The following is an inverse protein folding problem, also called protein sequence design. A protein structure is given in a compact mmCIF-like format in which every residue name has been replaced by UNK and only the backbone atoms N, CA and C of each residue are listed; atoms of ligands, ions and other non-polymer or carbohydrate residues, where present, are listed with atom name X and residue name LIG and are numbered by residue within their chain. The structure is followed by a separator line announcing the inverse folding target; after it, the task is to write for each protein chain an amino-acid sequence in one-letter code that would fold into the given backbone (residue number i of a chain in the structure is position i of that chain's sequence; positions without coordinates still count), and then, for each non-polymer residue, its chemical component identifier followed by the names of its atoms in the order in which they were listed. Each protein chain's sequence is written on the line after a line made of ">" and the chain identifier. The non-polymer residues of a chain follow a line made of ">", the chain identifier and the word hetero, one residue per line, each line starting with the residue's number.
data_IF_633012013048
#
_entry.id   IF_633012013048
#
_cell.length_a   1.000
_cell.length_b   1.000
_cell.length_c   1.000
_cell.angle_alpha   90.00
_cell.angle_beta   90.00
_cell.angle_gamma   90.00
#
_symmetry.space_group_name_H-M   'P 1'
#
loop_
_entity.id
_entity.type
_entity.pdbx_description
1 polymer ?
#
# COMPACT_ATOMS: atom_id res chain seq x y z
N UNK A 1 -10.91 -0.88 -13.77
CA UNK A 1 -9.87 -1.24 -12.82
C UNK A 1 -10.84 -1.10 -11.25
N UNK A 2 -10.90 -2.42 -10.35
CA UNK A 2 -12.12 -2.23 -9.32
C UNK A 2 -11.34 -1.59 -7.97
N UNK A 3 -11.97 -0.23 -7.88
CA UNK A 3 -11.64 1.08 -6.85
C UNK A 3 -12.52 0.39 -5.39
N UNK A 4 -11.94 1.35 -4.65
CA UNK A 4 -13.17 1.33 -3.33
C UNK A 4 -12.45 2.56 -2.67
N UNK A 5 -13.93 2.69 -1.92
CA UNK A 5 -13.89 4.02 -1.20
C UNK A 5 -14.59 3.59 0.10
N UNK A 6 -13.83 4.28 1.33
CA UNK A 6 -14.26 3.87 2.44
C UNK A 6 -15.13 5.25 3.53
N UNK A 7 -16.10 4.58 3.75
CA UNK A 7 -16.81 5.73 4.58
C UNK A 7 -17.14 5.51 5.80
N UNK A 8 -16.82 6.39 6.97
CA UNK A 8 -17.67 6.20 8.25
C UNK A 8 -18.72 6.05 7.95
N UNK A 9 -19.53 5.16 8.63
CA UNK A 9 -21.05 5.18 9.18
C UNK A 9 -21.42 5.20 10.39
N UNK A 10 -22.60 5.77 10.85
CA UNK A 10 -23.40 5.75 11.79
C UNK A 10 -24.26 5.16 12.25
N UNK A 11 -24.93 3.82 12.47
CA UNK A 11 -25.88 3.23 12.73
C UNK A 11 -26.48 3.31 13.48
N UNK A 12 -27.90 3.56 13.91
CA UNK A 12 -28.87 3.80 14.95
C UNK A 12 -28.68 2.23 15.75
N UNK A 13 -29.85 2.51 16.80
CA UNK A 13 -29.58 1.16 17.79
C UNK A 13 -30.34 -0.26 16.97
N UNK A 14 -31.47 -0.10 16.20
CA UNK A 14 -32.30 -0.94 15.25
C UNK A 14 -30.81 -1.68 14.52
N UNK A 15 -30.20 -0.99 13.91
CA UNK A 15 -29.61 -1.34 12.97
C UNK A 15 -27.94 -1.78 13.41
N UNK A 16 -27.50 -1.24 14.07
CA UNK A 16 -26.68 -2.12 15.05
C UNK A 16 -26.92 -3.37 15.85
N UNK A 17 -27.73 -3.36 15.91
CA UNK A 17 -28.28 -4.95 16.07
C UNK A 17 -27.99 -5.77 14.71
N UNK A 18 -28.88 -5.29 13.93
CA UNK A 18 -28.83 -6.11 12.75
C UNK A 18 -27.54 -6.45 12.04
N UNK A 19 -26.37 -5.39 11.63
CA UNK A 19 -25.57 -5.90 11.80
C UNK A 19 -24.51 -6.37 12.61
N UNK A 20 -24.99 -6.77 14.06
CA UNK A 20 -24.14 -7.54 14.92
C UNK A 20 -24.50 -8.98 14.19
N UNK A 21 -25.94 -9.38 14.12
CA UNK A 21 -27.02 -10.58 13.32
C UNK A 21 -25.62 -10.54 12.23
N UNK A 22 -25.66 -9.96 11.29
CA UNK A 22 -24.95 -9.99 10.36
C UNK A 22 -23.57 -10.88 9.99
N UNK A 23 -23.13 -9.91 11.51
CA UNK A 23 -21.43 -10.62 11.56
C UNK A 23 -21.18 -11.68 12.27
N UNK A 24 -22.26 -12.31 13.22
CA UNK A 24 -22.36 -13.26 13.44
C UNK A 24 -22.73 -14.60 12.93
N UNK A 25 -24.00 -14.29 12.31
CA UNK A 25 -24.44 -15.35 10.93
C UNK A 25 -23.59 -15.34 9.83
N UNK A 26 -22.53 -14.31 9.88
CA UNK A 26 -21.72 -14.58 8.09
C UNK A 26 -20.02 -15.24 9.38
N UNK A 27 -20.13 -15.19 10.07
CA UNK A 27 -18.69 -16.40 10.81
C UNK A 27 -19.12 -17.64 11.13
N UNK A 28 -20.69 -17.57 11.45
CA UNK A 28 -20.89 -19.17 11.52
C UNK A 28 -20.74 -19.90 10.19
N UNK A 29 -21.44 -19.19 9.06
CA UNK A 29 -21.35 -19.70 7.50
C UNK A 29 -19.69 -20.28 7.46
N UNK A 30 -18.98 -19.12 7.68
CA UNK A 30 -17.80 -19.27 7.52
C UNK A 30 -16.74 -20.35 8.33
N UNK A 31 -17.21 -20.11 9.76
CA UNK A 31 -16.55 -21.42 9.91
C UNK A 31 -17.39 -22.77 9.96
N UNK A 32 -18.51 -22.81 9.69
CA UNK A 32 -19.35 -24.30 9.53
C UNK A 32 -18.94 -24.98 8.34
N UNK A 33 -18.69 -24.21 6.90
CA UNK A 33 -17.93 -24.44 5.85
C UNK A 33 -16.78 -24.77 5.93
N UNK A 34 -15.79 -23.96 6.47
CA UNK A 34 -14.53 -24.59 6.86
C UNK A 34 -14.49 -26.22 7.03
N UNK A 35 -14.96 -26.30 8.17
CA UNK A 35 -14.92 -27.75 9.21
C UNK A 35 -15.60 -28.61 8.10
N UNK A 36 -17.25 -28.38 7.29
CA UNK A 36 -17.41 -29.24 6.51
C UNK A 36 -16.28 -29.75 5.12
N UNK A 37 -15.56 -28.67 4.31
CA UNK A 37 -14.84 -28.56 3.69
C UNK A 37 -13.31 -29.31 4.21
N UNK A 38 -13.01 -29.41 5.53
CA UNK A 38 -12.36 -30.35 6.20
C UNK A 38 -12.46 -31.69 5.78
N UNK A 39 -14.13 -31.99 6.27
CA UNK A 39 -14.07 -33.30 6.46
C UNK A 39 -15.11 -33.99 5.29
N UNK A 40 -15.20 -33.07 4.04
CA UNK A 40 -15.25 -33.72 2.61
C UNK A 40 -13.66 -33.83 2.01
N UNK A 41 -13.10 -32.86 2.40
CA UNK A 41 -11.33 -33.11 1.95
C UNK A 41 -10.84 -34.78 2.52
N UNK A 42 -11.35 -34.50 4.03
CA UNK A 42 -10.63 -35.99 4.62
C UNK A 42 -11.75 -37.61 3.87
N UNK A 43 -12.81 -37.42 3.17
CA UNK A 43 -12.91 -38.41 2.20
C UNK A 43 -12.63 -38.35 0.89
N UNK A 44 -11.99 -37.79 0.26
CA UNK A 44 -10.80 -37.05 -0.79
C UNK A 44 -12.28 -36.33 -1.64
N UNK A 45 -13.36 -35.88 -1.13
CA UNK A 45 -14.00 -34.92 -1.65
C UNK A 45 -13.60 -33.55 -2.14
N UNK A 46 -13.24 -33.05 -3.08
CA UNK A 46 -12.84 -31.42 -3.65
C UNK A 46 -14.64 -31.18 -4.01
N UNK A 47 -14.88 -29.98 -2.56
CA UNK A 47 -16.08 -29.11 -2.37
C UNK A 47 -15.56 -27.76 -3.26
N UNK A 48 -16.93 -27.79 -3.54
CA UNK A 48 -16.90 -26.62 -5.19
C UNK A 48 -17.37 -24.96 -4.09
N UNK A 49 -17.75 -24.04 -4.70
CA UNK A 49 -18.17 -22.97 -4.07
C UNK A 49 -20.04 -23.43 -4.44
N UNK A 50 -20.30 -24.29 -5.19
CA UNK A 50 -21.81 -24.11 -5.76
C UNK A 50 -22.29 -25.21 -4.81
N UNK A 51 -21.81 -26.61 -4.98
CA UNK A 51 -21.79 -27.79 -3.74
C UNK A 51 -22.17 -26.79 -2.04
N UNK A 52 -21.28 -25.97 -1.75
CA UNK A 52 -21.16 -25.52 -0.60
C UNK A 52 -22.32 -24.66 -0.28
N UNK A 53 -22.82 -23.79 -2.00
CA UNK A 53 -24.28 -23.08 -1.27
C UNK A 53 -25.28 -23.59 -1.86
N UNK A 54 -25.45 -24.85 -2.34
CA UNK A 54 -26.48 -25.99 -2.06
C UNK A 54 -26.72 -26.73 -0.79
N UNK A 55 -25.95 -26.93 -0.01
CA UNK A 55 -25.84 -27.17 1.08
C UNK A 55 -26.26 -25.93 2.65
N UNK A 56 -25.72 -24.87 1.80
CA UNK A 56 -26.11 -23.83 2.99
C UNK A 56 -27.78 -23.53 2.50
N UNK A 57 -28.36 -23.62 1.62
CA UNK A 57 -29.70 -22.96 1.35
C UNK A 57 -30.41 -24.62 2.39
N UNK A 58 -30.02 -25.44 2.30
CA UNK A 58 -30.73 -26.86 3.45
C UNK A 58 -30.27 -26.60 4.82
N UNK A 59 -28.93 -26.19 5.24
CA UNK A 59 -28.92 -25.82 6.49
C UNK A 59 -29.71 -24.83 7.12
N UNK A 60 -30.06 -23.71 6.18
CA UNK A 60 -31.16 -22.53 6.65
C UNK A 60 -32.54 -23.29 6.89
N UNK A 61 -32.65 -24.17 6.84
CA UNK A 61 -34.16 -25.03 7.01
C UNK A 61 -34.55 -25.68 8.13
N UNK A 62 -33.08 -26.04 8.49
CA UNK A 62 -32.99 -26.48 9.96
C UNK A 62 -33.23 -25.85 11.15
N UNK A 63 -34.02 -26.15 11.87
CA UNK A 63 -34.25 -25.20 13.17
C UNK A 63 -33.50 -24.68 13.99
N UNK A 64 -32.17 -25.30 13.95
CA UNK A 64 -31.06 -24.76 14.38
C UNK A 64 -30.18 -23.23 14.06
N UNK A 65 -30.55 -23.95 12.97
CA UNK A 65 -30.10 -22.68 12.34
C UNK A 65 -30.73 -21.33 11.09
N UNK A 66 -32.12 -21.73 11.67
CA UNK A 66 -33.44 -20.96 10.86
C UNK A 66 -32.94 -19.34 10.73
N UNK A 67 -32.43 -19.22 12.11
CA UNK A 67 -32.08 -17.62 12.41
C UNK A 67 -31.13 -16.82 11.56
N UNK A 68 -30.59 -17.62 10.41
CA UNK A 68 -29.67 -17.59 9.48
C UNK A 68 -30.24 -16.11 8.26
N UNK A 69 -31.90 -17.16 8.08
CA UNK A 69 -32.51 -16.27 7.42
C UNK A 69 -32.85 -14.67 7.81
N UNK A 70 -33.23 -14.51 8.60
CA UNK A 70 -33.69 -12.79 9.52
C UNK A 70 -31.86 -12.00 8.79
N UNK A 71 -30.91 -12.38 8.20
CA UNK A 71 -29.66 -11.46 7.45
C UNK A 71 -29.94 -11.78 5.75
N UNK A 72 -29.36 -10.90 5.19
CA UNK A 72 -29.40 -11.08 3.97
C UNK A 72 -28.65 -12.21 3.37
N UNK A 73 -28.96 -12.74 2.50
CA UNK A 73 -28.93 -14.35 2.03
C UNK A 73 -27.30 -14.21 1.55
N UNK A 74 -27.49 -13.09 0.33
CA UNK A 74 -26.24 -12.38 -0.36
C UNK A 74 -25.20 -12.43 0.25
N UNK A 75 -24.93 -11.91 1.71
CA UNK A 75 -24.23 -12.21 2.76
C UNK A 75 -24.05 -13.25 3.23
N UNK A 76 -24.66 -14.06 3.16
CA UNK A 76 -24.27 -15.87 3.82
C UNK A 76 -23.09 -16.11 2.37
N UNK A 77 -24.01 -15.79 1.38
CA UNK A 77 -23.13 -16.99 0.52
C UNK A 77 -22.00 -16.05 0.16
N UNK A 78 -21.57 -14.43 0.25
CA UNK A 78 -20.00 -13.58 0.83
C UNK A 78 -19.35 -14.32 1.07
N UNK A 79 -19.93 -14.97 2.78
CA UNK A 79 -18.47 -15.94 3.22
C UNK A 79 -18.52 -16.81 3.57
N UNK A 80 -19.25 -17.19 1.79
CA UNK A 80 -18.52 -18.60 1.45
C UNK A 80 -17.44 -17.73 0.63
N UNK A 81 -18.05 -17.17 -0.39
CA UNK A 81 -17.14 -17.18 -1.64
C UNK A 81 -15.33 -16.19 -0.74
N UNK A 82 -15.57 -16.06 0.67
CA UNK A 82 -14.49 -15.36 0.74
C UNK A 82 -13.49 -16.65 1.31
N UNK A 83 -14.52 -17.72 1.88
CA UNK A 83 -13.59 -18.85 2.18
C UNK A 83 -12.93 -19.52 1.38
N UNK A 84 -13.71 -19.35 0.20
CA UNK A 84 -13.02 -20.24 -1.23
C UNK A 84 -11.82 -19.07 -1.47
N UNK A 85 -11.89 -18.09 -1.38
CA UNK A 85 -10.59 -17.30 -2.17
C UNK A 85 -9.99 -17.23 -1.18
N UNK A 86 -9.70 -17.38 0.39
CA UNK A 86 -9.09 -17.94 1.29
C UNK A 86 -8.57 -19.22 0.99
N UNK A 87 -8.92 -20.42 0.92
CA UNK A 87 -8.14 -21.30 0.12
C UNK A 87 -7.56 -21.20 -1.26
N UNK A 88 -8.11 -20.07 -2.28
CA UNK A 88 -7.16 -19.96 -3.54
C UNK A 88 -5.81 -19.23 -3.23
N UNK A 89 -5.86 -18.37 -1.89
CA UNK A 89 -5.02 -17.70 -1.56
C UNK A 89 -3.94 -19.01 -0.94
N UNK A 90 -4.59 -19.23 -0.05
CA UNK A 90 -3.58 -20.86 0.67
C UNK A 90 -2.77 -21.39 -0.56
N UNK A 91 -3.47 -22.26 -1.87
CA UNK A 91 -2.77 -22.93 -2.86
C UNK A 91 -1.87 -22.16 -4.17
N UNK A 92 -2.38 -20.91 -3.99
CA UNK A 92 -1.28 -20.07 -4.25
C UNK A 92 0.00 -19.30 -4.02
N UNK A 93 -0.37 -19.92 -2.63
CA UNK A 93 1.16 -19.88 -1.47
C UNK A 93 1.21 -18.31 -0.75
N UNK A 94 -0.02 -17.68 -1.76
CA UNK A 94 -0.17 -16.04 -1.45
C UNK A 94 -0.60 -15.63 -0.09
N UNK A 95 -1.52 -16.82 0.92
CA UNK A 95 -1.47 -16.72 2.27
C UNK A 95 -1.29 -18.16 3.15
N UNK A 96 -1.58 -17.96 4.28
CA UNK A 96 -1.65 -19.48 5.11
C UNK A 96 -3.20 -20.21 5.00
N UNK A 97 -3.16 -21.83 5.76
CA UNK A 97 -4.07 -21.82 5.38
C UNK A 97 -5.40 -21.01 6.19
N UNK A 98 -6.28 -21.76 5.69
CA UNK A 98 -7.98 -20.72 6.19
C UNK A 98 -7.88 -20.93 7.53
N UNK A 99 -8.49 -19.56 8.39
CA UNK A 99 -8.68 -20.51 9.99
C UNK A 99 -9.75 -20.26 10.78
N UNK A 100 -10.61 -20.84 11.44
CA UNK A 100 -11.93 -20.46 11.97
C UNK A 100 -11.70 -18.85 12.68
N UNK A 101 -12.87 -18.43 12.27
CA UNK A 101 -13.16 -16.81 12.87
C UNK A 101 -14.02 -16.64 14.20
N UNK A 102 -13.42 -15.90 15.01
CA UNK A 102 -13.71 -15.76 16.16
C UNK A 102 -14.72 -14.61 16.94
N UNK A 103 -15.70 -14.65 17.45
CA UNK A 103 -16.60 -13.53 17.98
C UNK A 103 -15.70 -12.31 19.04
N UNK A 104 -14.49 -13.18 19.17
CA UNK A 104 -13.52 -12.00 20.12
C UNK A 104 -12.86 -11.30 19.12
N UNK A 105 -12.93 -11.39 18.08
CA UNK A 105 -12.35 -10.41 17.24
C UNK A 105 -12.37 -9.20 16.95
N UNK A 106 -11.28 -8.53 17.31
CA UNK A 106 -11.79 -6.60 17.54
C UNK A 106 -12.18 -6.22 16.15
N UNK A 107 -11.87 -6.78 15.16
CA UNK A 107 -12.30 -6.34 13.76
C UNK A 107 -13.73 -7.42 13.53
N UNK A 108 -14.98 -6.80 12.96
CA UNK A 108 -15.71 -7.85 12.49
C UNK A 108 -16.19 -7.34 10.99
N UNK A 109 -16.93 -8.18 10.03
CA UNK A 109 -17.29 -7.66 8.93
C UNK A 109 -17.95 -8.11 7.84
N UNK A 110 -18.58 -8.06 7.21
CA UNK A 110 -19.54 -8.46 6.04
C UNK A 110 -19.89 -7.93 4.97
N UNK A 111 -19.79 -8.60 3.97
CA UNK A 111 -19.94 -8.13 2.34
C UNK A 111 -21.66 -8.14 1.59
N UNK A 112 -22.06 -7.28 0.71
CA UNK A 112 -22.95 -7.04 0.02
C UNK A 112 -22.87 -7.06 -1.32
N UNK A 113 -23.31 -7.93 -2.21
CA UNK A 113 -22.67 -8.01 -3.89
C UNK A 113 -23.38 -6.54 -4.42
N UNK A 114 -24.43 -6.76 -4.06
CA UNK A 114 -25.69 -5.28 -4.91
C UNK A 114 -26.49 -4.87 -4.20
N UNK A 115 -26.91 -4.34 -4.95
CA UNK A 115 -28.40 -3.47 -4.99
C UNK A 115 -28.04 -2.33 -3.46
N UNK A 116 -27.02 -1.48 -3.83
CA UNK A 116 -26.01 -0.34 -3.41
C UNK A 116 -26.23 0.48 -3.88
N UNK A 117 -27.19 1.46 -2.70
CA UNK A 117 -27.41 3.25 -3.20
C UNK A 117 -26.32 3.81 -2.54
N UNK A 118 -26.02 4.95 -2.41
CA UNK A 118 -25.28 6.59 -2.19
C UNK A 118 -25.99 7.41 -2.14
N UNK A 119 -26.91 7.76 -1.31
CA UNK A 119 -27.72 9.01 -0.91
C UNK A 119 -27.03 10.14 -0.75
N UNK A 120 -25.98 10.99 -1.61
CA UNK A 120 -25.66 12.12 -1.55
C UNK A 120 -26.66 12.96 -0.69
N UNK A 121 -27.95 13.23 -0.93
CA UNK A 121 -29.10 14.65 -0.14
C UNK A 121 -28.69 14.29 0.98
N UNK A 122 -29.12 12.96 0.95
CA UNK A 122 -29.37 12.68 2.80
C UNK A 122 -27.86 11.96 3.49
N UNK A 123 -26.78 12.27 2.93
CA UNK A 123 -26.05 11.55 3.70
C UNK A 123 -25.70 9.95 3.73
N UNK A 124 -26.51 9.21 3.46
CA UNK A 124 -27.03 7.78 3.67
C UNK A 124 -26.90 6.83 2.73
N UNK A 125 -26.44 5.75 3.26
CA UNK A 125 -26.24 4.23 2.21
C UNK A 125 -27.27 3.63 2.78
N UNK A 126 -28.01 3.30 1.63
CA UNK A 126 -28.60 2.22 1.43
C UNK A 126 -28.17 1.17 1.52
N UNK A 127 -29.14 -0.23 1.64
CA UNK A 127 -28.08 -1.66 1.31
C UNK A 127 -29.74 -2.72 1.35
N UNK A 128 -29.17 -3.88 1.03
CA UNK A 128 -30.37 -5.15 1.32
C UNK A 128 -30.20 -4.82 3.03
N UNK A 129 -31.97 -5.26 3.40
CA UNK A 129 -32.21 -5.14 4.89
C UNK A 129 -31.61 -3.75 5.44
N UNK A 130 -31.24 -2.42 4.97
CA UNK A 130 -31.13 -1.60 5.39
C UNK A 130 -31.50 -0.34 4.46
N UNK A 131 -32.82 -0.47 4.64
CA UNK A 131 -33.54 0.89 3.26
C UNK A 131 -33.82 1.70 3.86
N UNK A 132 -34.12 1.94 4.58
CA UNK A 132 -33.69 3.44 4.94
C UNK A 132 -32.35 4.51 4.96
N UNK A 133 -31.52 2.79 5.09
CA UNK A 133 -30.39 3.79 4.62
C UNK A 133 -29.37 4.08 6.44
N UNK A 134 -28.06 3.62 6.54
CA UNK A 134 -27.38 3.94 7.43
C UNK A 134 -26.64 5.58 7.21
N UNK A 135 -27.19 6.50 7.99
CA UNK A 135 -26.19 7.71 8.09
C UNK A 135 -24.57 7.61 7.74
N UNK A 136 -23.78 8.25 6.93
CA UNK A 136 -22.74 8.15 6.55
C UNK A 136 -21.66 9.76 6.26
N UNK A 137 -20.94 9.50 6.64
CA UNK A 137 -20.23 10.76 6.12
C UNK A 137 -19.18 10.54 4.92
N UNK A 138 -19.86 10.81 4.09
CA UNK A 138 -19.64 10.84 2.24
C UNK A 138 -18.61 12.20 2.08
N UNK A 139 -17.40 12.12 2.21
CA UNK A 139 -16.34 12.91 1.58
C UNK A 139 -16.18 13.05 0.44
N UNK A 140 -16.19 11.95 -0.43
CA UNK A 140 -16.29 12.15 -1.87
C UNK A 140 -17.25 11.48 -2.53
N UNK A 141 -17.51 11.80 -3.79
CA UNK A 141 -18.28 11.41 -4.56
C UNK A 141 -17.84 10.25 -5.33
N UNK A 142 -18.11 9.27 -5.92
CA UNK A 142 -18.06 8.58 -7.05
C UNK A 142 -18.03 9.31 -8.23
N UNK A 143 -16.90 8.71 -9.05
CA UNK A 143 -16.69 9.12 -10.30
C UNK A 143 -17.86 9.13 -11.20
N UNK A 144 -18.18 9.69 -11.86
CA UNK A 144 -19.18 9.39 -13.27
C UNK A 144 -19.24 8.32 -13.99
N UNK A 145 -20.39 7.62 -14.28
CA UNK A 145 -20.50 6.35 -14.79
C UNK A 145 -19.55 5.18 -13.94
N UNK A 146 -19.35 4.76 -13.23
CA UNK A 146 -19.26 4.24 -11.85
C UNK A 146 -20.50 3.43 -11.57
N UNK A 147 -19.26 2.09 -11.39
CA UNK A 147 -20.52 0.69 -11.31
C UNK A 147 -20.13 -0.09 -9.87
N UNK A 148 -21.31 -0.14 -9.05
CA UNK A 148 -20.97 0.09 -7.82
C UNK A 148 -20.68 -1.87 -7.66
N UNK A 149 -20.13 -2.49 -7.44
CA UNK A 149 -19.71 -3.98 -7.23
C UNK A 149 -19.78 -4.75 -5.71
N UNK A 150 -19.75 -4.07 -4.84
CA UNK A 150 -20.20 -4.70 -3.64
C UNK A 150 -19.64 -3.27 -2.46
N UNK A 151 -20.25 -3.45 -1.54
CA UNK A 151 -20.15 -2.91 -0.29
C UNK A 151 -19.50 -3.82 0.95
N UNK A 152 -18.59 -3.28 1.87
CA UNK A 152 -18.47 -4.39 2.94
C UNK A 152 -19.03 -3.30 4.25
N UNK A 153 -19.46 -3.74 5.33
CA UNK A 153 -19.11 -3.09 6.50
C UNK A 153 -18.82 -3.53 7.55
N UNK A 154 -18.22 -2.86 8.23
CA UNK A 154 -16.80 -3.49 9.23
C UNK A 154 -17.30 -2.54 10.99
N UNK A 155 -16.60 -3.65 11.80
CA UNK A 155 -16.62 -2.56 12.61
C UNK A 155 -15.08 -2.71 13.43
N UNK A 156 -14.70 -1.86 14.16
CA UNK A 156 -13.06 -2.19 14.94
C UNK A 156 -13.42 -1.02 15.80
N UNK A 157 -13.33 -1.77 16.95
CA UNK A 157 -13.40 -0.72 18.07
C UNK A 157 -14.92 0.05 18.01
N UNK A 158 -15.66 -0.34 18.19
CA UNK A 158 -16.85 0.61 18.34
C UNK A 158 -17.16 1.57 17.10
N UNK A 159 -16.34 1.56 15.96
CA UNK A 159 -16.38 2.11 15.01
C UNK A 159 -16.55 1.27 13.52
N UNK A 160 -18.08 1.75 13.16
CA UNK A 160 -18.56 1.18 12.22
C UNK A 160 -18.16 2.07 11.01
N UNK A 161 -17.68 1.62 9.58
CA UNK A 161 -17.32 1.80 8.28
C UNK A 161 -17.80 0.94 6.97
N UNK A 162 -18.40 1.76 6.18
CA UNK A 162 -18.79 0.43 4.88
C UNK A 162 -17.91 0.92 3.87
N UNK A 163 -17.32 0.18 3.20
CA UNK A 163 -16.63 -0.05 1.85
C UNK A 163 -16.98 -0.09 0.87
N UNK A 164 -17.13 0.86 0.07
CA UNK A 164 -18.11 0.78 -1.26
C UNK A 164 -16.69 0.30 -2.55
N UNK A 165 -16.77 -0.91 -3.25
CA UNK A 165 -15.81 -1.46 -4.53
C UNK A 165 -17.16 -0.95 -5.78
N UNK A 166 -16.10 -0.46 -6.82
CA UNK A 166 -16.76 0.23 -7.95
C UNK A 166 -15.74 -0.04 -9.12
N UNK A 167 -16.12 -0.22 -10.21
CA UNK A 167 -15.37 0.00 -11.41
C UNK A 167 -15.63 1.22 -12.15
N UNK A 168 -14.24 1.44 -12.78
CA UNK A 168 -14.62 3.19 -13.84
C UNK A 168 -14.51 2.66 -15.17
N UNK A 169 -15.34 2.83 -16.16
CA UNK A 169 -14.77 3.01 -17.50
C UNK A 169 -13.47 3.78 -18.07
N UNK A 170 -13.35 5.25 -17.16
CA UNK A 170 -12.62 5.92 -17.82
C UNK A 170 -11.39 5.75 -17.97
N UNK A 171 -10.97 5.70 -18.99
CA UNK A 171 -9.27 5.74 -19.86
C UNK A 171 -8.21 6.35 -18.67
N UNK A 172 -7.44 5.59 -18.53
CA UNK A 172 -6.22 6.08 -17.44
C UNK A 172 -4.99 6.97 -18.30
N UNK A 173 -5.04 8.06 -18.46
CA UNK A 173 -4.02 8.92 -18.94
C UNK A 173 -2.80 8.23 -18.93
N UNK A 174 -1.84 7.82 -19.95
CA UNK A 174 -0.55 7.44 -19.52
C UNK A 174 0.60 8.32 -20.24
N UNK A 175 1.14 9.01 -19.42
CA UNK A 175 2.23 10.24 -19.54
C UNK A 175 2.69 10.13 -20.98
N UNK A 176 2.47 10.03 -22.51
CA UNK A 176 3.12 10.10 -23.66
C UNK A 176 5.16 10.51 -23.12
N UNK A 177 4.92 11.73 -21.91
CA UNK A 177 6.76 12.10 -22.02
C UNK A 177 6.57 12.39 -20.50
N UNK A 178 7.40 12.18 -20.20
CA UNK A 178 8.19 12.07 -18.55
C UNK A 178 8.70 14.01 -18.61
N UNK A 179 8.04 14.28 -18.09
CA UNK A 179 8.85 15.79 -17.57
C UNK A 179 9.17 15.82 -16.12
N UNK A 180 8.97 15.20 -15.21
CA UNK A 180 9.56 15.14 -13.68
C UNK A 180 9.48 13.88 -13.64
N UNK A 181 10.96 13.17 -13.06
CA UNK A 181 11.57 11.91 -12.43
C UNK A 181 11.91 11.83 -10.91
N UNK A 182 11.94 11.24 -10.32
CA UNK A 182 11.92 11.26 -8.73
C UNK A 182 12.08 9.70 -8.23
N UNK A 183 13.37 9.88 -7.42
CA UNK A 183 14.35 8.46 -7.04
C UNK A 183 13.91 8.55 -5.67
N UNK A 184 13.20 7.36 -4.60
CA UNK A 184 13.01 7.31 -3.30
C UNK A 184 13.60 6.70 -2.48
N UNK A 185 14.90 6.88 -1.60
CA UNK A 185 15.31 6.37 -0.84
C UNK A 185 14.14 6.13 0.22
N UNK A 186 14.56 4.97 0.92
CA UNK A 186 13.04 4.09 2.42
C UNK A 186 14.48 3.88 3.33
N UNK A 187 14.55 5.12 4.33
CA UNK A 187 15.22 4.65 5.56
C UNK A 187 14.50 4.11 7.01
N UNK A 188 15.14 3.76 7.83
CA UNK A 188 14.55 3.90 9.31
C UNK A 188 14.81 5.20 10.40
N UNK A 189 15.70 5.78 9.26
CA UNK A 189 16.16 7.51 9.95
C UNK A 189 15.01 8.22 9.43
N UNK A 190 15.38 7.88 8.19
CA UNK A 190 14.28 9.13 7.70
C UNK A 190 13.11 7.77 6.59
N UNK A 191 11.82 8.27 6.92
CA UNK A 191 10.70 7.22 6.32
C UNK A 191 11.06 7.45 4.41
N UNK A 192 11.58 8.50 4.05
CA UNK A 192 12.04 8.65 2.34
C UNK A 192 12.62 10.08 2.13
N UNK A 193 13.60 9.82 1.65
CA UNK A 193 14.34 10.71 0.20
C UNK A 193 14.19 11.00 -0.89
N UNK A 194 14.23 11.49 -1.33
CA UNK A 194 13.89 11.90 -2.44
C UNK A 194 14.94 12.51 -3.04
N UNK A 195 14.78 12.47 -4.52
CA UNK A 195 16.49 13.33 -5.65
C UNK A 195 16.34 14.54 -5.50
N UNK A 196 15.25 14.97 -5.08
CA UNK A 196 15.29 16.60 -5.21
C UNK A 196 15.49 16.89 -3.76
N UNK A 197 15.52 16.53 -2.99
CA UNK A 197 16.39 16.97 -1.52
C UNK A 197 15.03 16.82 -0.69
N UNK A 198 14.04 16.19 -0.60
CA UNK A 198 13.12 16.47 0.26
C UNK A 198 13.02 15.51 1.14
N UNK A 199 12.79 15.39 2.43
CA UNK A 199 13.28 14.41 3.48
C UNK A 199 11.57 14.48 3.74
N UNK A 200 11.32 13.19 4.06
CA UNK A 200 9.62 12.53 4.74
C UNK A 200 10.01 11.96 6.13
N UNK A 201 9.68 12.40 7.08
CA UNK A 201 10.43 12.09 8.45
C UNK A 201 9.38 10.78 8.98
N UNK A 202 9.58 10.55 10.16
CA UNK A 202 8.64 9.72 11.05
C UNK A 202 8.17 10.57 11.87
N UNK A 203 6.57 10.18 12.18
CA UNK A 203 6.31 11.23 12.59
C UNK A 203 6.06 11.20 13.72
N UNK A 204 6.50 12.24 15.00
CA UNK A 204 6.25 11.99 16.35
C UNK A 204 5.51 11.98 17.13
N UNK A 205 4.03 12.32 16.56
CA UNK A 205 2.74 11.95 17.52
C UNK A 205 2.38 10.41 17.23
N UNK A 206 3.09 9.72 15.95
CA UNK A 206 2.91 8.16 16.29
C UNK A 206 3.84 7.66 17.32
N UNK A 207 4.95 8.28 17.73
CA UNK A 207 5.82 7.64 19.08
C UNK A 207 4.80 8.19 20.28
N UNK A 208 3.93 9.34 20.31
CA UNK A 208 3.23 9.71 21.44
C UNK A 208 2.18 8.31 22.00
N UNK A 209 1.79 7.81 20.49
CA UNK A 209 0.19 7.00 20.64
C UNK A 209 0.88 5.29 20.92
N UNK A 210 2.15 5.26 20.21
CA UNK A 210 3.20 4.00 20.64
C UNK A 210 3.56 3.61 22.28
N UNK A 211 3.85 4.74 22.55
CA UNK A 211 4.07 4.83 24.38
C UNK A 211 2.90 4.63 24.60
N UNK A 212 1.48 5.16 24.33
CA UNK A 212 0.30 4.95 25.59
C UNK A 212 -0.27 3.70 25.28
N UNK A 213 0.06 2.82 24.04
CA UNK A 213 -0.65 2.15 23.40
C UNK A 213 0.36 0.66 23.96
N UNK A 214 1.54 0.62 24.46
CA UNK A 214 2.23 0.00 25.41
C UNK A 214 2.12 -0.40 26.13
N UNK A 215 1.81 1.25 27.71
CA UNK A 215 1.28 1.00 28.74
C UNK A 215 0.10 0.36 28.55
N UNK A 216 -0.84 0.65 27.75
CA UNK A 216 -2.56 -0.03 27.66
C UNK A 216 -2.27 -1.55 27.68
N UNK A 217 -1.05 -1.68 27.00
CA UNK A 217 -1.39 -3.39 26.84
C UNK A 217 -0.70 -4.09 28.27
N UNK A 218 0.19 -3.52 28.62
CA UNK A 218 0.87 -3.81 30.18
C UNK A 218 -0.48 -3.70 31.16
N UNK A 219 -1.19 -2.89 30.86
CA UNK A 219 -2.89 -2.39 31.71
C UNK A 219 -3.45 -3.90 31.64
N UNK A 220 -3.79 -4.27 30.03
CA UNK A 220 -4.80 -5.55 29.81
C UNK A 220 -3.97 -6.81 30.41
N UNK A 221 -2.72 -6.67 30.08
CA UNK A 221 -1.75 -7.87 30.84
C UNK A 221 -2.10 -8.42 32.32
N UNK A 222 -2.19 -7.54 32.92
CA UNK A 222 -2.31 -7.79 34.86
C UNK A 222 -3.89 -8.05 34.65
N UNK A 223 -4.44 -7.98 33.90
CA UNK A 223 -6.20 -8.40 34.16
C UNK A 223 -6.87 -9.51 34.02
N UNK A 224 -7.34 -9.96 35.01
CA UNK A 224 -8.01 -11.49 35.12
C UNK A 224 -8.63 -11.75 34.31
N UNK A 225 -8.34 -12.56 33.05
CA UNK A 225 -8.58 -13.64 31.98
C UNK A 225 -10.70 -13.83 32.19
N UNK A 226 -11.22 -12.63 31.17
CA UNK A 226 -12.97 -13.58 31.08
C UNK A 226 -13.45 -11.90 31.79
N UNK A 227 -12.67 -10.98 32.82
CA UNK A 227 -13.09 -10.03 33.74
C UNK A 227 -13.84 -9.38 32.85
N UNK A 228 -14.59 -8.50 33.50
CA UNK A 228 -15.65 -7.29 32.34
C UNK A 228 -14.49 -5.79 32.53
N UNK A 229 -13.55 -5.78 33.43
CA UNK A 229 -12.57 -5.37 33.19
C UNK A 229 -11.29 -5.38 32.51
N UNK A 230 -11.40 -6.24 32.34
CA UNK A 230 -10.45 -6.85 31.36
C UNK A 230 -10.89 -6.72 29.54
N UNK A 231 -12.15 -6.89 29.40
CA UNK A 231 -13.03 -6.07 28.43
C UNK A 231 -12.88 -4.87 28.33
N UNK A 232 -13.11 -4.09 29.00
CA UNK A 232 -13.10 -2.79 28.84
C UNK A 232 -11.56 -2.16 28.71
N UNK A 233 -10.76 -3.14 29.03
CA UNK A 233 -8.88 -2.40 28.64
C UNK A 233 -9.01 -3.19 27.66
N UNK A 234 -9.46 -4.26 26.91
CA UNK A 234 -9.28 -4.19 25.50
C UNK A 234 -9.82 -3.83 24.69
N UNK A 235 -10.81 -3.37 24.92
CA UNK A 235 -11.74 -2.09 23.94
C UNK A 235 -10.84 -0.90 23.85
N UNK A 236 -10.32 -0.49 25.14
CA UNK A 236 -9.31 0.85 25.25
C UNK A 236 -7.84 0.65 24.30
N UNK A 237 -7.32 -0.52 24.58
CA UNK A 237 -6.12 -1.25 23.41
C UNK A 237 -6.69 -1.44 21.88
N UNK A 238 -7.62 -1.79 21.57
CA UNK A 238 -8.05 -1.94 20.53
C UNK A 238 -8.17 -0.28 19.71
N UNK A 239 -8.92 0.58 20.49
CA UNK A 239 -9.04 1.99 19.79
C UNK A 239 -7.33 2.20 19.66
N UNK A 240 -6.67 2.62 20.21
CA UNK A 240 -5.22 2.95 20.33
C UNK A 240 -4.43 2.21 19.27
N UNK A 241 -4.98 1.03 19.06
CA UNK A 241 -4.17 0.29 17.92
C UNK A 241 -5.11 0.85 16.75
N UNK A 242 -6.45 1.19 16.48
CA UNK A 242 -7.02 1.97 15.48
C UNK A 242 -6.70 3.34 15.16
N UNK A 243 -6.21 3.95 16.30
CA UNK A 243 -5.55 5.35 16.25
C UNK A 243 -4.39 5.68 15.50
N UNK A 244 -3.50 4.35 16.31
CA UNK A 244 -1.67 4.34 15.46
C UNK A 244 -2.07 3.60 13.79
N UNK A 245 -2.98 2.96 13.66
CA UNK A 245 -3.21 2.24 12.18
C UNK A 245 -3.82 3.91 11.32
N UNK A 246 -4.87 4.26 12.15
CA UNK A 246 -5.10 5.78 11.22
C UNK A 246 -4.34 6.48 10.97
N UNK A 247 -3.66 7.02 11.55
CA UNK A 247 -2.39 8.10 12.02
C UNK A 247 -1.36 8.07 10.85
N UNK A 248 -1.21 6.68 10.95
CA UNK A 248 -0.31 5.57 9.67
C UNK A 248 -0.45 6.04 8.44
N UNK A 249 -1.54 5.59 8.36
CA UNK A 249 -2.18 5.53 7.06
C UNK A 249 -2.64 6.62 6.50
N UNK A 250 -3.03 7.90 7.42
CA UNK A 250 -3.35 9.07 6.75
C UNK A 250 -1.74 9.88 6.36
N UNK A 251 -0.57 9.68 6.90
CA UNK A 251 0.62 9.93 7.14
C UNK A 251 0.91 9.42 5.28
N UNK A 252 0.95 8.44 5.48
CA UNK A 252 0.80 7.71 3.91
C UNK A 252 0.71 7.83 2.97
N UNK A 253 -0.89 8.32 2.87
CA UNK A 253 -1.66 8.35 2.04
C UNK A 253 -1.27 9.83 1.51
N UNK A 254 -0.72 11.10 2.45
CA UNK A 254 -0.53 12.35 2.11
C UNK A 254 0.39 12.12 1.30
N UNK A 255 1.82 11.67 2.01
CA UNK A 255 3.02 11.35 1.11
C UNK A 255 3.01 11.10 -0.65
N UNK A 256 2.60 9.23 -0.48
CA UNK A 256 1.93 8.98 -1.41
C UNK A 256 1.28 9.44 -2.57
N UNK A 257 0.14 10.35 -2.23
CA UNK A 257 -0.52 11.28 -3.22
C UNK A 257 0.16 12.66 -3.54
N UNK A 258 0.87 13.37 -2.75
CA UNK A 258 1.86 14.24 -3.55
C UNK A 258 3.07 13.68 -3.99
N UNK A 259 3.54 12.67 -3.94
CA UNK A 259 4.82 12.09 -4.77
C UNK A 259 3.58 12.12 -6.09
N UNK A 260 2.64 11.43 -6.26
CA UNK A 260 1.97 10.92 -7.41
C UNK A 260 1.29 12.36 -7.94
N UNK A 261 0.86 13.54 -7.30
CA UNK A 261 0.99 14.16 -8.15
C UNK A 261 2.17 15.49 -8.40
N UNK A 262 3.02 15.45 -8.26
CA UNK A 262 4.33 16.19 -8.84
C UNK A 262 5.07 15.57 -9.76
N UNK A 263 4.87 14.46 -10.09
CA UNK A 263 6.39 13.36 -10.54
C UNK A 263 5.60 12.83 -11.47
N UNK A 264 5.95 12.52 -12.43
CA UNK A 264 5.52 11.65 -14.07
C UNK A 264 6.29 10.11 -13.65
N UNK A 265 7.83 9.84 -13.74
CA UNK A 265 8.35 8.88 -13.14
C UNK A 265 8.62 8.67 -11.72
N UNK A 266 8.58 7.48 -11.14
CA UNK A 266 8.65 7.50 -9.98
C UNK A 266 9.86 6.35 -9.63
N UNK A 267 10.99 6.17 -9.44
CA UNK A 267 11.53 5.45 -9.10
C UNK A 267 11.67 4.83 -7.58
N UNK A 268 11.94 3.26 -7.33
CA UNK A 268 11.90 2.91 -5.41
C UNK A 268 12.60 1.68 -5.85
N UNK A 269 13.74 1.45 -5.07
CA UNK A 269 14.05 0.12 -4.28
C UNK A 269 13.04 -0.62 -4.31
N UNK A 270 13.46 -1.99 -4.79
CA UNK A 270 12.76 -3.34 -4.64
C UNK A 270 13.45 -3.73 -3.48
N UNK A 271 12.96 -3.59 -2.01
CA UNK A 271 12.75 -3.61 -0.65
C UNK A 271 12.45 -5.36 -0.42
N UNK A 272 12.86 -6.03 0.52
CA UNK A 272 12.55 -7.41 0.76
C UNK A 272 12.02 -7.45 1.74
N UNK A 273 10.79 -6.54 1.71
CA UNK A 273 9.91 -6.40 3.42
C UNK A 273 9.76 -7.89 4.13
N UNK A 274 9.80 -9.13 3.69
CA UNK A 274 9.66 -10.32 3.81
C UNK A 274 10.73 -10.39 4.49
N UNK A 275 11.71 -10.18 3.98
CA UNK A 275 13.13 -10.70 4.75
C UNK A 275 13.43 -9.53 5.48
N UNK A 276 13.30 -8.08 5.96
CA UNK A 276 13.63 -7.40 6.28
C UNK A 276 12.61 -7.67 7.80
N UNK A 277 11.55 -7.89 7.41
CA UNK A 277 10.78 -8.03 9.27
C UNK A 277 11.02 -9.50 9.81
N UNK A 278 11.87 -10.07 9.08
CA UNK A 278 12.98 -10.97 10.50
C UNK A 278 13.70 -10.97 10.77
N UNK A 279 14.58 -9.60 10.37
CA UNK A 279 15.71 -8.92 11.55
C UNK A 279 15.09 -8.62 12.77
N UNK A 280 16.49 -8.11 13.42
CA UNK A 280 16.14 -6.97 14.70
C UNK A 280 15.59 -5.61 14.20
N UNK A 281 15.39 -5.21 13.46
CA UNK A 281 15.00 -4.36 13.17
C UNK A 281 12.95 -4.01 12.72
N UNK A 282 12.78 -5.51 12.49
CA UNK A 282 11.81 -5.99 12.39
C UNK A 282 10.42 -4.88 12.63
N UNK A 283 10.44 -4.28 13.72
CA UNK A 283 9.67 -3.45 14.50
C UNK A 283 9.38 -1.83 13.75
N UNK A 284 10.68 -1.59 13.82
CA UNK A 284 10.93 -0.59 13.17
C UNK A 284 10.40 -0.38 11.59
N UNK A 285 11.03 -1.30 10.75
CA UNK A 285 10.84 -1.85 9.32
C UNK A 285 8.85 -2.09 9.51
N UNK A 286 8.74 -2.62 10.80
CA UNK A 286 6.80 -2.50 10.44
C UNK A 286 5.80 -1.91 10.82
N UNK A 287 6.80 -0.38 11.85
CA UNK A 287 6.57 0.67 12.40
C UNK A 287 6.30 1.83 10.99
N UNK A 288 7.62 1.56 10.04
CA UNK A 288 7.94 2.34 8.65
C UNK A 288 6.76 1.99 7.41
N UNK A 289 6.51 0.72 7.53
CA UNK A 289 5.20 0.32 6.87
C UNK A 289 5.51 0.58 5.38
N UNK A 290 6.84 0.46 4.74
CA UNK A 290 7.12 0.20 3.74
C UNK A 290 6.24 -0.10 2.78
N UNK A 291 6.28 -1.78 2.93
CA UNK A 291 5.12 -2.38 2.20
C UNK A 291 3.67 -1.82 1.20
N UNK A 292 2.59 -1.25 3.19
CA UNK A 292 1.51 -0.48 2.81
C UNK A 292 2.05 0.94 1.93
N UNK A 293 3.13 1.76 1.78
CA UNK A 293 3.46 2.48 1.79
C UNK A 293 3.97 2.23 -0.54
N UNK A 294 4.56 1.44 -0.56
CA UNK A 294 4.90 0.73 -1.98
C UNK A 294 3.18 0.70 -2.65
N UNK A 295 2.44 -0.03 -2.21
CA UNK A 295 0.79 -0.83 -2.48
C UNK A 295 0.20 0.97 -2.48
N UNK A 296 0.46 2.15 -1.73
CA UNK A 296 -0.37 2.92 -2.13
C UNK A 296 0.67 3.76 -3.51
N UNK A 297 1.62 3.64 -3.23
CA UNK A 297 2.00 4.68 -4.62
C UNK A 297 1.79 4.00 -5.53
N UNK A 298 1.75 2.58 -5.88
CA UNK A 298 1.25 1.74 -7.17
C UNK A 298 0.10 2.01 -7.50
N UNK A 299 -0.91 1.51 -6.55
CA UNK A 299 -2.57 1.94 -7.67
C UNK A 299 -2.76 3.65 -7.79
N UNK A 300 -1.76 4.65 -6.88
CA UNK A 300 -2.27 5.68 -7.09
C UNK A 300 -1.57 6.44 -7.95
N UNK A 301 -0.17 5.68 -8.57
CA UNK A 301 0.60 6.25 -10.00
C UNK A 301 -0.40 5.56 -11.18
N UNK A 302 -0.99 4.06 -11.04
CA UNK A 302 -1.77 3.46 -11.61
C UNK A 302 -3.05 4.21 -12.43
N UNK A 303 -3.66 4.80 -11.11
CA UNK A 303 -4.99 5.72 -11.04
C UNK A 303 -4.73 7.05 -11.93
N UNK A 304 -3.19 7.28 -11.45
CA UNK A 304 -2.84 8.74 -12.66
C UNK A 304 -2.08 8.65 -13.03
N UNK A 305 -2.13 7.40 -14.10
CA UNK A 305 -1.38 7.21 -15.04
C UNK A 305 0.27 7.48 -15.22
N UNK A 306 0.71 7.32 -13.64
CA UNK A 306 2.67 7.80 -13.42
C UNK A 306 2.76 6.42 -13.81
N UNK A 307 4.37 6.69 -14.10
CA UNK A 307 5.12 5.48 -14.08
C UNK A 307 5.83 5.08 -12.80
N UNK A 308 5.54 3.96 -12.32
CA UNK A 308 6.50 3.68 -11.05
C UNK A 308 6.93 2.40 -11.85
N UNK A 309 8.47 2.95 -11.21
CA UNK A 309 9.51 1.54 -11.18
C UNK A 309 10.55 1.39 -10.50
N UNK A 310 10.50 -0.19 -9.94
CA UNK A 310 10.97 -0.74 -9.00
C UNK A 310 12.69 -0.61 -9.85
N UNK A 311 13.37 -1.02 -9.16
CA UNK A 311 14.88 -1.43 -9.66
C UNK A 311 14.99 -2.49 -8.65
N UNK A 312 16.87 -3.05 -9.23
CA UNK A 312 16.73 -4.28 -8.66
C UNK A 312 17.53 -3.65 -6.86
N UNK A 313 16.91 -5.09 -6.03
CA UNK A 313 17.95 -4.19 -4.98
C UNK A 313 19.07 -4.63 -4.22
N UNK A 314 19.66 -5.46 -5.38
CA UNK A 314 21.13 -5.25 -5.37
C UNK A 314 21.97 -4.27 -6.12
N UNK A 315 21.26 -3.35 -6.45
CA UNK A 315 21.42 -2.31 -7.21
C UNK A 315 22.35 -1.14 -6.00
N UNK A 316 23.72 -1.41 -6.68
CA UNK A 316 24.32 -0.18 -5.34
C UNK A 316 24.12 1.29 -4.90
N UNK A 317 23.02 1.36 -5.39
CA UNK A 317 22.87 2.94 -5.10
C UNK A 317 23.27 3.78 -4.02
N UNK A 318 23.78 2.99 -2.99
CA UNK A 318 24.65 4.04 -2.06
C UNK A 318 25.91 3.94 -2.16
N UNK A 319 26.56 3.00 -2.85
CA UNK A 319 28.06 3.02 -3.08
C UNK A 319 28.63 3.50 -4.31
N UNK A 320 27.41 4.12 -5.24
CA UNK A 320 27.69 4.63 -6.70
C UNK A 320 27.90 6.24 -5.98
N UNK A 321 28.86 7.16 -6.29
CA UNK A 321 28.79 9.03 -6.45
C UNK A 321 27.53 8.79 -7.72
N UNK A 322 26.77 9.54 -7.48
CA UNK A 322 25.66 9.77 -8.29
C UNK A 322 26.42 11.19 -9.27
N UNK A 323 27.63 11.46 -9.28
CA UNK A 323 28.07 12.49 -9.59
C UNK A 323 28.57 12.01 -10.96
N UNK A 324 29.41 11.35 -10.38
CA UNK A 324 30.85 10.37 -11.27
C UNK A 324 30.21 9.10 -11.85
N UNK A 325 29.53 8.53 -10.89
CA UNK A 325 29.26 6.98 -11.57
C UNK A 325 30.79 6.16 -10.91
N UNK A 326 31.62 6.52 -10.47
CA UNK A 326 32.55 5.68 -9.53
C UNK A 326 31.64 5.29 -8.26
N UNK A 327 32.56 3.84 -7.91
CA UNK A 327 31.85 2.58 -6.98
C UNK A 327 32.51 3.26 -5.80
N UNK A 328 32.25 3.87 -4.49
CA UNK A 328 33.00 3.94 -3.12
C UNK A 328 32.73 3.42 -2.57
N UNK A 329 32.42 1.75 -2.93
CA UNK A 329 32.61 0.57 -1.60
C UNK A 329 31.13 0.34 -0.85
N UNK A 330 31.22 -0.13 -0.18
CA UNK A 330 30.28 -0.43 0.60
C UNK A 330 30.50 0.23 2.11
N UNK A 331 29.45 1.12 2.50
CA UNK A 331 29.21 2.14 3.40
C UNK A 331 28.68 1.19 5.21
N UNK A 332 29.11 0.87 5.90
CA UNK A 332 28.62 0.94 6.90
C UNK A 332 27.44 1.23 8.00
N UNK A 333 26.97 0.93 8.62
CA UNK A 333 25.28 1.34 9.35
C UNK A 333 25.47 1.98 9.74
N UNK A 334 25.45 3.76 9.66
CA UNK A 334 25.78 5.00 10.60
C UNK A 334 26.06 6.24 9.97
N UNK A 335 26.79 5.50 8.70
CA UNK A 335 27.40 6.47 7.66
C UNK A 335 26.21 7.90 7.02
N UNK A 336 26.86 9.06 7.53
CA UNK A 336 25.56 9.91 6.97
C UNK A 336 25.98 10.48 5.55
N UNK A 337 27.46 11.86 5.73
CA UNK A 337 28.06 11.58 4.68
C UNK A 337 29.42 10.77 4.34
N UNK A 338 29.77 10.97 2.84
CA UNK A 338 30.69 10.58 2.30
C UNK A 338 31.58 11.52 1.51
N UNK A 339 32.68 11.74 1.11
CA UNK A 339 33.13 12.11 0.07
C UNK A 339 33.52 11.01 -1.14
N UNK A 340 33.85 11.52 -2.55
CA UNK A 340 33.87 10.23 -3.52
C UNK A 340 35.15 10.52 -3.62
N UNK A 341 36.44 9.43 -3.36
CA UNK A 341 37.79 9.41 -3.57
C UNK A 341 38.16 9.77 -5.38
N UNK A 342 37.22 9.90 -6.19
CA UNK A 342 37.50 10.18 -7.64
C UNK A 342 37.09 11.41 -8.05
N UNK A 343 35.91 12.27 -7.79
CA UNK A 343 35.50 13.27 -8.19
C UNK A 343 35.60 14.12 -6.83
N UNK A 344 35.81 13.98 -5.03
CA UNK A 344 35.92 14.67 -4.22
C UNK A 344 34.44 15.30 -4.22
N UNK A 345 33.66 15.22 -4.40
CA UNK A 345 32.39 15.86 -4.47
C UNK A 345 31.84 14.85 -2.70
N UNK A 346 31.63 15.70 -2.09
CA UNK A 346 30.75 15.09 -0.35
C UNK A 346 29.57 15.04 -0.68
N UNK A 347 28.81 13.67 -0.67
CA UNK A 347 27.65 13.53 -0.33
C UNK A 347 26.87 13.56 1.08
N UNK A 348 25.29 13.37 0.70
CA UNK A 348 24.33 12.73 2.09
C UNK A 348 24.64 11.60 1.63
N UNK A 349 24.29 10.53 1.56
CA UNK A 349 24.73 9.51 1.58
C UNK A 349 22.89 8.90 0.99
N UNK A 350 22.23 8.95 2.18
CA UNK A 350 20.63 8.88 1.53
C UNK A 350 19.49 9.57 0.39
N UNK A 351 20.48 10.87 -0.01
CA UNK A 351 20.21 11.55 -1.09
C UNK A 351 20.93 10.86 -2.41
N UNK A 352 22.46 10.61 -2.08
CA UNK A 352 23.16 10.19 -3.13
C UNK A 352 22.42 9.00 -3.51
N UNK A 353 21.76 8.30 -2.71
CA UNK A 353 21.19 7.09 -3.32
C UNK A 353 19.81 6.99 -3.64
N UNK A 354 18.92 8.31 -3.16
CA UNK A 354 17.51 8.32 -3.95
C UNK A 354 18.28 9.26 -5.51
N UNK A 355 19.01 9.84 -5.55
CA UNK A 355 19.87 10.52 -7.22
C UNK A 355 19.86 8.99 -8.01
N UNK A 356 20.48 7.97 -7.51
CA UNK A 356 21.13 7.25 -8.19
C UNK A 356 19.79 5.84 -8.88
N UNK A 357 18.79 6.07 -8.09
CA UNK A 357 17.42 5.44 -7.72
C UNK A 357 17.01 5.90 -9.23
N UNK A 358 16.87 7.13 -8.80
CA UNK A 358 16.07 8.04 -10.40
C UNK A 358 17.13 7.73 -11.28
N UNK A 359 18.25 8.04 -11.37
CA UNK A 359 18.84 7.84 -12.79
C UNK A 359 18.53 6.81 -13.17
N UNK A 360 18.94 5.58 -12.96
CA UNK A 360 18.66 4.06 -13.30
C UNK A 360 17.20 3.59 -13.54
N UNK A 361 16.08 4.27 -12.65
CA UNK A 361 14.80 4.05 -13.56
C UNK A 361 14.57 5.12 -14.68
N UNK A 362 15.50 5.83 -15.00
CA UNK A 362 15.42 6.72 -15.82
C UNK A 362 15.84 5.69 -17.38
N UNK A 363 17.13 5.25 -17.27
CA UNK A 363 18.02 4.46 -18.08
C UNK A 363 16.82 3.10 -18.74
N UNK A 364 16.35 2.75 -17.46
CA UNK A 364 15.39 1.27 -17.59
C UNK A 364 14.36 1.96 -18.79
N UNK A 365 13.57 3.45 -18.78
CA UNK A 365 12.67 3.51 -19.80
C UNK A 365 13.46 3.44 -21.24
N UNK A 366 14.38 4.08 -21.37
CA UNK A 366 15.55 4.33 -22.81
C UNK A 366 15.11 2.69 -23.26
N UNK A 367 15.70 2.09 -22.62
CA UNK A 367 15.87 0.36 -23.64
C UNK A 367 14.91 -0.57 -23.36
N UNK A 368 13.31 -0.22 -22.79
CA UNK A 368 12.21 -1.12 -23.12
C UNK A 368 11.07 -0.23 -23.86
N UNK A 369 10.38 1.19 -23.58
CA UNK A 369 9.05 1.45 -23.12
C UNK A 369 8.39 1.95 -24.29
N UNK A 370 9.38 2.52 -25.26
CA UNK A 370 8.70 3.81 -26.93
C UNK A 370 7.81 5.12 -25.99
N UNK A 371 8.48 5.35 -24.87
CA UNK A 371 7.90 6.69 -23.67
C UNK A 371 9.30 7.58 -23.78
N UNK A 372 8.87 8.57 -24.40
CA UNK A 372 9.97 9.89 -24.25
C UNK A 372 10.45 10.40 -23.43
N UNK A 373 11.22 10.67 -23.07
CA UNK A 373 11.81 11.61 -21.56
C UNK A 373 12.54 13.20 -22.27
N UNK A 374 11.65 14.02 -21.73
CA UNK A 374 11.72 15.43 -22.05
C UNK A 374 13.18 15.71 -20.88
N UNK A 375 14.03 15.55 -21.18
CA UNK A 375 15.61 15.67 -20.75
C UNK A 375 15.96 17.44 -20.61
N UNK A 376 14.97 18.35 -20.60
CA UNK A 376 15.54 19.34 -20.45
C UNK A 376 14.72 20.01 -19.15
N UNK A 377 13.49 19.40 -19.02
CA UNK A 377 12.44 19.23 -17.65
C UNK A 377 12.87 18.28 -16.64
N UNK A 378 13.32 17.07 -16.82
CA UNK A 378 13.80 15.97 -16.09
C UNK A 378 14.90 16.54 -15.80
N UNK A 379 14.79 16.46 -13.88
CA UNK A 379 16.34 16.95 -13.46
C UNK A 379 17.40 16.71 -13.54
N UNK A 380 18.00 16.34 -14.50
CA UNK A 380 19.30 15.58 -14.87
C UNK A 380 20.58 16.81 -14.40
N UNK A 381 20.35 17.24 -13.07
CA UNK A 381 21.18 18.34 -12.77
C UNK A 381 22.41 18.26 -12.68
N UNK A 382 23.01 19.06 -13.47
CA UNK A 382 24.34 19.35 -13.06
C UNK A 382 24.52 21.00 -12.67
N UNK A 383 23.53 21.64 -12.00
CA UNK A 383 22.93 22.93 -11.19
C UNK A 383 23.30 22.60 -9.59
N UNK A 384 23.17 21.69 -9.31
CA UNK A 384 22.95 21.72 -7.77
C UNK A 384 24.75 21.44 -7.74
N UNK A 385 25.68 21.12 -8.18
CA UNK A 385 27.00 21.30 -7.72
C UNK A 385 28.01 22.55 -8.13
N UNK A 386 27.02 23.34 -9.07
CA UNK A 386 27.49 24.48 -9.53
C UNK A 386 28.55 25.84 -8.53
N UNK A 387 28.58 25.31 -7.63
CA UNK A 387 29.24 25.94 -6.06
C UNK A 387 31.04 25.74 -6.18
N UNK A 388 31.28 24.36 -7.14
CA UNK A 388 32.57 23.98 -6.99
C UNK A 388 32.88 23.98 -8.33
N UNK A 389 33.39 25.92 -8.82
CA UNK A 389 33.80 26.14 -10.06
C UNK A 389 35.88 26.12 -9.27
N UNK A 390 35.95 24.91 -9.22
CA UNK A 390 37.76 24.73 -9.38
C UNK A 390 38.18 24.31 -10.60
N UNK A 391 39.20 24.81 -10.84
CA UNK A 391 39.34 24.65 -12.55
C UNK A 391 40.05 23.40 -13.08
N UNK A 392 40.02 22.14 -11.85
CA UNK A 392 40.24 21.18 -12.28
C UNK A 392 39.31 19.90 -12.60
N UNK A 393 38.92 20.66 -13.34
CA UNK A 393 37.38 19.66 -14.08
C UNK A 393 38.21 19.04 -15.81
N UNK A 394 39.35 19.37 -15.64
CA UNK A 394 40.15 19.19 -17.41
C UNK A 394 40.26 17.78 -17.45
N UNK A 395 40.37 16.71 -16.62
CA UNK A 395 41.22 15.63 -16.81
C UNK A 395 40.15 14.64 -16.74
N UNK A 396 38.87 14.47 -16.55
CA UNK A 396 38.09 13.19 -17.12
C UNK A 396 38.07 12.66 -18.34
N UNK A 397 38.75 11.98 -18.82
CA UNK A 397 38.66 11.47 -20.10
C UNK A 397 37.29 11.15 -20.37
N UNK A 398 36.72 11.66 -21.55
CA UNK A 398 34.86 11.41 -21.87
C UNK A 398 34.46 10.09 -22.42
N UNK A 399 34.10 9.31 -21.96
CA UNK A 399 33.15 8.02 -22.49
C UNK A 399 32.29 8.97 -22.98
N UNK A 400 31.48 8.90 -24.34
CA UNK A 400 30.61 10.38 -24.79
C UNK A 400 29.24 8.82 -24.41
N UNK A 401 29.59 7.77 -24.08
CA UNK A 401 28.06 7.31 -23.84
C UNK A 401 27.21 6.61 -22.45
N UNK A 402 27.79 7.23 -21.28
CA UNK A 402 27.12 7.11 -20.48
C UNK A 402 28.07 5.53 -19.58
N UNK A 403 27.75 5.86 -17.89
CA UNK A 403 28.68 4.32 -17.47
C UNK A 403 27.45 3.09 -17.82
N UNK A 404 28.16 2.42 -18.33
CA UNK A 404 27.44 0.77 -18.64
C UNK A 404 27.85 0.03 -17.49
N UNK A 405 26.85 0.05 -16.58
CA UNK A 405 27.30 -0.96 -15.13
C UNK A 405 26.90 -2.15 -15.66
N UNK A 406 27.10 -2.92 -15.06
CA UNK A 406 26.20 -4.78 -15.35
C UNK A 406 24.91 -4.41 -14.46
N UNK A 407 24.71 -3.34 -14.29
CA UNK A 407 23.01 -2.95 -13.72
C UNK A 407 22.34 -2.26 -14.73
N UNK A 408 22.77 -1.46 -16.05
CA UNK A 408 22.33 -0.84 -16.82
C UNK A 408 23.14 0.45 -17.24
N UNK A 409 22.42 0.91 -17.90
CA UNK A 409 23.12 2.73 -18.54
C UNK A 409 22.65 3.57 -17.30
N UNK A 410 23.82 3.86 -16.59
CA UNK A 410 24.03 5.04 -15.73
C UNK A 410 23.92 5.82 -16.77
N UNK A 411 22.93 7.21 -16.79
CA UNK A 411 23.04 8.46 -17.69
C UNK A 411 24.11 8.65 -17.12
N UNK A 412 25.07 9.24 -17.43
CA UNK A 412 26.22 10.04 -17.05
C UNK A 412 26.10 11.45 -18.14
N UNK A 413 25.86 12.37 -17.33
CA UNK A 413 25.83 14.08 -17.90
C UNK A 413 26.82 14.41 -18.72
N UNK A 414 28.02 13.99 -18.90
CA UNK A 414 28.98 14.21 -19.90
C UNK A 414 28.44 13.73 -21.47
N UNK A 415 27.57 12.31 -21.68
CA UNK A 415 27.50 11.96 -22.59
C UNK A 415 25.96 12.37 -23.62
N UNK A 416 24.99 13.47 -22.54
CA UNK A 416 23.94 14.37 -23.15
C UNK A 416 23.67 15.42 -23.85
N UNK A 417 25.39 15.97 -23.61
CA UNK A 417 25.68 17.46 -24.19
C UNK A 417 26.05 17.18 -25.39
N UNK A 418 26.53 16.13 -26.68
CA UNK A 418 26.55 15.72 -27.13
C UNK A 418 26.27 15.32 -28.25
N UNK A 419 24.97 14.64 -28.15
CA UNK A 419 23.87 14.35 -28.56
C UNK A 419 23.22 15.66 -29.16
N UNK A 420 23.10 16.22 -28.58
CA UNK A 420 22.93 17.94 -29.13
C UNK A 420 23.20 18.66 -30.07
N UNK A 421 25.20 18.46 -29.87
CA UNK A 421 25.56 19.21 -31.30
C UNK A 421 25.76 18.27 -32.48
N UNK A 422 25.09 17.11 -32.48
CA UNK A 422 25.05 16.21 -33.74
C UNK A 422 23.65 16.67 -34.75
N UNK A 423 22.38 17.54 -33.51
CA UNK A 423 21.49 17.73 -34.15
C UNK A 423 21.77 18.91 -35.09
N UNK A 424 22.56 19.68 -35.10
CA UNK A 424 22.59 21.06 -35.41
C UNK A 424 23.82 21.27 -36.52
N UNK A 425 24.06 20.25 -36.97
CA UNK A 425 25.03 20.02 -38.01
C UNK A 425 24.50 19.15 -39.25
N UNK A 426 22.79 19.10 -39.78
CA UNK A 426 22.42 18.38 -40.66
C UNK A 426 21.24 19.43 -40.82
N UNK A 427 21.35 20.72 -41.62
CA UNK A 427 20.92 21.29 -42.30
C UNK A 427 21.69 22.27 -43.66
#
# INVERSE_FOLDING_TARGET
>A
MLNAIKFRIYPNAQQKELISKHFGCSRVVYNYFLDYRQKQYAKGVKETYFTMQKVLTQIKRQEKYHYLNECNSQSLQMALRQLVSAYDNFFSKRARYPKFKSKKNAKQSFAIPQNIEIKTETQTIALPKFKEGIKAKLHRDLPKDSVIKQASISCIADQYFCSISYETKEPIPKPTIIKKAVGLDMGLRTLIVTSDKIEYPHIRFYQKLEKKLKQAQRRLSKKVKGSNNRNKQAKKVARLHLACSNTREDYLHKISNEITNQYDLIGVETLNVKGLMRTYHSKSLANASWGKFLTMLEYKAQRKGKTLLSIDRFFPSTQLCSYCGFTTGKKHEGIIQFTCPHCNITHHRDYNASVNIRNYALGMLDDRHKIKIDKARVGIIRSDYAHYTDERIKACGASSNGVSSKYGNILDLASYGAMKQEKAQSL
#
